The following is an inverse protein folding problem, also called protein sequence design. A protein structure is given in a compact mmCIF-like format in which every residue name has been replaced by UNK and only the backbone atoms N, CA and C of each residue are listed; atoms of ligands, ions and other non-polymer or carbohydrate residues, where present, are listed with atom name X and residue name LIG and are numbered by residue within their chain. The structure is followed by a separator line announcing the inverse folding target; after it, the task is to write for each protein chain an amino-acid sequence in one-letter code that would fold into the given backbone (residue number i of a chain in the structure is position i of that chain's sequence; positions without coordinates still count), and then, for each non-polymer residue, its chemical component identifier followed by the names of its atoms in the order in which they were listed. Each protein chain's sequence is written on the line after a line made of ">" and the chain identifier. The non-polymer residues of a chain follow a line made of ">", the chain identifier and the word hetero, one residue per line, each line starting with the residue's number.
data_IF_732901537604
#
_entry.id   IF_732901537604
#
_cell.length_a   1.000
_cell.length_b   1.000
_cell.length_c   1.000
_cell.angle_alpha   90.00
_cell.angle_beta   90.00
_cell.angle_gamma   90.00
#
_symmetry.space_group_name_H-M   'P 1'
#
loop_
_entity.id
_entity.type
_entity.pdbx_description
1 polymer ?
#
# COMPACT_ATOMS: atom_id res chain seq x y z
N UNK A 1 11.00 -10.41 -3.40
CA UNK A 1 11.40 -9.19 -2.98
C UNK A 1 12.54 -9.09 -4.44
N UNK A 2 12.83 -9.98 -4.70
CA UNK A 2 14.24 -9.96 -6.05
C UNK A 2 13.71 -9.28 -7.32
N UNK A 3 12.01 -9.93 -7.33
CA UNK A 3 10.95 -9.53 -8.45
C UNK A 3 10.87 -8.16 -8.38
N UNK A 4 10.45 -7.50 -7.55
CA UNK A 4 10.28 -5.92 -7.42
C UNK A 4 11.69 -4.79 -7.54
N UNK A 5 12.60 -5.38 -7.30
CA UNK A 5 14.16 -4.98 -7.13
C UNK A 5 14.31 -4.72 -8.86
N UNK A 6 13.98 -6.20 -9.52
CA UNK A 6 14.00 -6.36 -11.09
C UNK A 6 12.99 -5.10 -11.98
N UNK A 7 11.81 -5.24 -11.30
CA UNK A 7 11.18 -4.10 -11.85
C UNK A 7 11.50 -2.84 -11.69
N UNK A 8 12.44 -2.75 -10.85
CA UNK A 8 12.94 -0.79 -10.47
C UNK A 8 12.54 -0.39 -9.02
N UNK A 9 11.68 -1.33 -8.59
CA UNK A 9 11.14 -1.07 -6.81
C UNK A 9 12.80 -0.56 -6.20
N UNK A 10 12.36 0.35 -5.11
CA UNK A 10 13.77 0.29 -4.40
C UNK A 10 13.40 0.53 -2.67
N UNK A 11 14.04 1.38 -1.97
CA UNK A 11 13.47 1.63 -0.43
C UNK A 11 13.36 0.40 0.27
N UNK A 12 12.33 -0.33 0.33
CA UNK A 12 12.44 -1.67 0.57
C UNK A 12 12.81 -1.18 2.34
N UNK A 13 12.03 -0.58 3.40
CA UNK A 13 11.81 -0.32 4.84
C UNK A 13 10.57 -0.40 5.38
N UNK A 14 10.85 -1.28 6.39
CA UNK A 14 9.49 -0.88 7.79
C UNK A 14 9.27 0.05 7.74
N UNK A 15 7.88 -0.03 8.53
CA UNK A 15 7.02 1.42 8.40
C UNK A 15 7.63 2.01 9.82
N UNK A 16 8.15 1.00 10.95
CA UNK A 16 8.95 1.27 11.97
C UNK A 16 10.20 2.41 11.74
N UNK A 17 11.16 1.97 10.73
CA UNK A 17 12.07 2.33 10.66
C UNK A 17 12.23 3.28 9.37
N UNK A 18 10.93 3.54 8.49
CA UNK A 18 10.31 4.59 7.37
C UNK A 18 11.24 6.26 7.96
N UNK A 19 11.79 6.35 7.27
CA UNK A 19 12.81 7.62 7.00
C UNK A 19 12.10 8.32 5.76
N UNK A 20 11.19 9.41 6.02
CA UNK A 20 10.67 10.41 4.95
C UNK A 20 11.43 11.22 3.91
N UNK A 21 12.93 11.67 4.24
CA UNK A 21 13.87 11.85 3.46
C UNK A 21 14.29 11.21 2.29
N UNK A 22 14.25 9.33 2.38
CA UNK A 22 14.51 8.91 1.18
C UNK A 22 13.89 8.56 0.57
N UNK A 23 12.26 8.81 0.33
CA UNK A 23 11.43 8.87 -0.38
C UNK A 23 11.20 9.65 -1.67
N UNK A 24 11.58 9.59 -2.32
CA UNK A 24 11.08 11.27 -3.87
C UNK A 24 10.09 11.49 -3.47
N UNK A 25 10.05 13.06 -4.07
CA UNK A 25 9.00 13.85 -4.33
C UNK A 25 8.13 13.52 -4.96
N UNK A 26 8.81 12.82 -6.29
CA UNK A 26 7.96 12.62 -7.40
C UNK A 26 6.73 11.56 -7.55
N UNK A 27 5.93 11.75 -8.39
CA UNK A 27 4.84 10.30 -8.73
C UNK A 27 5.93 9.06 -9.04
N UNK A 28 4.65 8.47 -8.45
CA UNK A 28 5.35 7.12 -9.07
C UNK A 28 4.18 5.67 -8.45
N UNK A 29 4.46 4.57 -8.48
CA UNK A 29 3.75 3.92 -7.46
C UNK A 29 4.84 3.22 -6.02
N UNK A 30 3.96 2.29 -5.32
CA UNK A 30 4.57 1.57 -4.54
C UNK A 30 3.73 0.67 -4.09
N UNK A 31 4.64 -0.10 -3.67
CA UNK A 31 3.49 -2.09 -2.99
C UNK A 31 4.21 -2.11 -1.62
N UNK A 32 3.23 -2.62 -1.02
CA UNK A 32 3.37 -3.17 1.21
C UNK A 32 3.71 -4.40 0.78
N UNK A 33 4.89 -4.94 1.53
CA UNK A 33 5.06 -6.51 1.63
C UNK A 33 4.77 -6.59 2.82
N UNK A 34 5.04 -8.27 2.92
CA UNK A 34 5.05 -9.08 4.34
C UNK A 34 6.67 -9.40 4.33
N UNK A 35 7.32 -8.85 5.37
CA UNK A 35 8.75 -9.24 5.27
C UNK A 35 8.71 -10.79 5.15
N UNK A 36 10.30 -11.40 5.34
CA UNK A 36 10.78 -12.79 5.54
C UNK A 36 10.18 -13.36 7.11
N UNK A 37 9.41 -14.49 6.99
CA UNK A 37 8.91 -15.15 8.61
C UNK A 37 7.60 -14.06 9.36
N UNK A 38 6.93 -13.01 8.39
CA UNK A 38 6.21 -12.88 9.13
C UNK A 38 4.94 -13.69 8.76
N UNK A 39 4.19 -13.77 10.23
CA UNK A 39 2.73 -14.72 10.28
C UNK A 39 1.90 -13.46 10.54
N UNK A 40 0.56 -13.53 9.60
CA UNK A 40 -0.37 -12.52 9.65
C UNK A 40 -1.17 -13.20 10.63
N UNK A 41 -1.34 -12.16 11.31
CA UNK A 41 -2.69 -12.00 12.57
C UNK A 41 -3.38 -10.64 12.88
N UNK A 42 -4.91 -11.49 12.70
CA UNK A 42 -5.64 -10.40 12.14
C UNK A 42 -5.98 -9.40 14.02
N UNK A 43 -6.20 -8.58 14.01
CA UNK A 43 -6.64 -7.70 14.93
C UNK A 43 -7.67 -7.48 15.29
N UNK A 44 -8.37 -7.39 16.77
CA UNK A 44 -9.87 -6.82 16.60
C UNK A 44 -10.23 -5.84 15.95
N UNK A 45 -9.70 -4.81 15.97
CA UNK A 45 -9.69 -3.28 15.79
C UNK A 45 -8.45 -2.82 14.74
N UNK A 46 -8.98 -1.89 14.21
CA UNK A 46 -7.07 -1.42 12.95
C UNK A 46 -6.26 -0.73 14.34
N UNK A 47 -5.25 -0.49 13.74
CA UNK A 47 -4.15 0.71 14.76
C UNK A 47 -5.02 1.89 13.23
N UNK A 48 -5.80 2.09 12.54
CA UNK A 48 -5.70 2.95 11.53
C UNK A 48 -6.33 4.14 12.33
N UNK A 49 -6.45 5.26 11.26
CA UNK A 49 -6.72 6.81 12.08
C UNK A 49 -8.42 6.48 11.80
N UNK A 50 -9.15 7.63 12.75
CA UNK A 50 -10.52 7.63 12.60
C UNK A 50 -10.55 8.88 11.83
N UNK A 51 -10.17 8.77 10.67
CA UNK A 51 -10.51 10.27 9.93
C UNK A 51 -11.94 10.50 9.49
N UNK A 52 -12.32 11.43 10.28
CA UNK A 52 -13.60 11.90 9.66
C UNK A 52 -15.05 11.16 10.78
N UNK A 53 -14.58 10.46 11.56
CA UNK A 53 -15.05 9.57 12.73
C UNK A 53 -15.32 8.56 12.21
N UNK A 54 -14.68 7.99 10.77
CA UNK A 54 -14.87 6.46 10.24
C UNK A 54 -13.98 5.23 10.93
N UNK A 55 -14.25 4.35 11.41
CA UNK A 55 -14.04 3.44 11.79
C UNK A 55 -13.11 2.65 10.64
N UNK A 56 -12.06 2.63 10.27
CA UNK A 56 -11.41 1.69 9.54
C UNK A 56 -11.26 0.12 9.44
N UNK A 57 -11.87 -0.49 10.87
CA UNK A 57 -11.78 -1.66 10.67
C UNK A 57 -13.06 -3.07 9.99
N UNK A 58 -12.56 -3.68 10.06
CA UNK A 58 -13.13 -5.46 9.33
C UNK A 58 -13.55 -5.55 10.51
N UNK A 59 -14.69 -7.17 10.02
CA UNK A 59 -14.67 -7.96 10.97
C UNK A 59 -13.61 -9.18 10.79
N UNK A 60 -13.24 -10.15 11.67
CA UNK A 60 -12.44 -11.20 10.70
C UNK A 60 -12.49 -11.77 10.24
N UNK A 61 -13.75 -12.36 9.98
CA UNK A 61 -14.35 -12.84 8.80
C UNK A 61 -14.04 -12.29 7.30
N UNK A 62 -14.10 -10.90 7.15
CA UNK A 62 -14.08 -10.25 6.03
C UNK A 62 -12.93 -10.00 6.03
N UNK A 63 -11.74 -9.84 6.72
CA UNK A 63 -9.73 -9.80 6.72
C UNK A 63 -9.76 -11.06 6.07
N UNK A 64 -9.99 -12.02 6.54
CA UNK A 64 -9.67 -13.51 6.14
C UNK A 64 -10.29 -13.95 4.53
N UNK A 65 -11.52 -13.24 4.03
CA UNK A 65 -12.14 -13.41 2.91
C UNK A 65 -10.85 -13.00 1.98
N UNK A 66 -10.27 -11.84 1.98
CA UNK A 66 -9.50 -10.69 1.58
C UNK A 66 -7.67 -11.89 1.62
N UNK A 67 -7.56 -12.24 2.17
CA UNK A 67 -6.48 -12.88 2.73
C UNK A 67 -5.75 -13.89 1.41
N UNK A 68 -4.20 -13.48 1.22
CA UNK A 68 -4.15 -14.35 -0.03
C UNK A 68 -2.74 -15.73 -0.03
N UNK A 69 -2.91 -15.93 0.55
CA UNK A 69 -1.96 -17.37 0.54
C UNK A 69 -0.45 -17.43 -0.20
N UNK A 70 0.18 -17.37 0.42
CA UNK A 70 1.79 -17.39 -0.08
C UNK A 70 2.02 -16.15 -1.10
N UNK A 71 1.46 -14.56 -0.72
CA UNK A 71 1.87 -13.75 -1.26
C UNK A 71 2.28 -12.58 -0.79
N UNK A 72 3.55 -12.44 -0.89
CA UNK A 72 4.89 -11.36 -0.33
C UNK A 72 3.85 -9.97 -0.68
N UNK A 73 3.37 -9.50 -1.64
CA UNK A 73 2.99 -8.19 -1.79
C UNK A 73 1.32 -8.40 -1.72
N UNK A 74 1.35 -7.15 -0.20
CA UNK A 74 -0.05 -6.98 0.89
C UNK A 74 -0.98 -5.78 0.19
N UNK A 75 -0.29 -5.04 -0.40
CA UNK A 75 -0.72 -3.40 -1.63
C UNK A 75 0.18 -3.16 -2.24
N UNK A 76 -0.61 -2.55 -3.18
CA UNK A 76 -0.33 -1.65 -4.56
C UNK A 76 -1.29 -0.29 -4.32
N UNK A 77 -0.30 0.33 -4.31
CA UNK A 77 -0.67 2.26 -4.47
C UNK A 77 -0.17 2.93 -5.36
N UNK A 78 -0.80 3.88 -6.22
CA UNK A 78 -0.37 5.03 -6.87
C UNK A 78 0.00 6.37 -5.60
N UNK A 79 0.94 7.29 -6.38
CA UNK A 79 1.33 8.72 -5.89
C UNK A 79 1.08 8.87 -6.94
N UNK A 80 0.07 9.92 -7.49
CA UNK A 80 0.26 11.24 -8.39
C UNK A 80 0.64 12.68 -8.45
N UNK A 81 1.14 13.44 -8.95
CA UNK A 81 1.58 14.78 -8.81
C UNK A 81 0.02 15.89 -7.99
N UNK A 82 -0.66 15.67 -8.19
CA UNK A 82 -2.08 16.36 -7.77
C UNK A 82 -1.74 17.25 -8.57
N UNK A 83 -3.10 18.16 -7.78
CA UNK A 83 -3.39 19.20 -9.00
C UNK A 83 -2.43 20.39 -8.95
N UNK A 84 -1.64 20.66 -8.16
CA UNK A 84 -0.43 21.73 -8.02
C UNK A 84 0.51 21.30 -8.35
N UNK A 85 0.81 19.96 -8.66
CA UNK A 85 2.31 19.29 -8.41
C UNK A 85 3.19 18.93 -7.46
N UNK A 86 2.44 19.80 -6.38
CA UNK A 86 3.11 19.49 -5.18
C UNK A 86 3.11 18.31 -4.35
N UNK A 87 2.29 16.96 -4.61
CA UNK A 87 1.97 15.57 -4.57
C UNK A 87 3.22 14.43 -4.95
N UNK A 88 3.35 13.19 -4.56
CA UNK A 88 3.97 12.24 -5.19
C UNK A 88 4.05 11.12 -3.94
N UNK A 89 4.98 10.57 -4.15
CA UNK A 89 5.63 9.73 -3.50
C UNK A 89 5.42 9.56 -1.67
N UNK A 90 6.86 10.21 -1.45
CA UNK A 90 6.86 10.80 -0.10
C UNK A 90 5.51 11.45 0.53
N UNK A 91 4.57 12.36 0.12
CA UNK A 91 3.47 12.60 0.46
C UNK A 91 2.49 11.66 0.78
N UNK A 92 2.57 10.77 -0.40
CA UNK A 92 1.42 9.21 -0.12
C UNK A 92 1.85 8.16 1.13
N UNK A 93 3.01 8.15 0.74
CA UNK A 93 3.40 7.20 2.36
C UNK A 93 3.74 7.67 3.30
N UNK A 94 3.37 9.27 3.50
CA UNK A 94 3.48 9.66 4.85
C UNK A 94 2.58 9.71 5.49
N UNK A 95 0.94 9.71 4.62
CA UNK A 95 -0.03 9.89 5.13
C UNK A 95 -0.99 8.49 5.00
N UNK A 96 -0.07 7.18 4.57
CA UNK A 96 -0.12 6.03 4.61
C UNK A 96 0.26 5.90 6.02
N UNK A 97 1.47 5.97 6.39
CA UNK A 97 1.94 5.80 7.42
C UNK A 97 1.35 6.41 8.68
N UNK A 98 1.28 7.59 8.93
CA UNK A 98 0.45 8.63 9.65
C UNK A 98 -0.74 7.72 9.68
N UNK A 99 -1.46 7.34 8.97
CA UNK A 99 -2.78 6.80 8.83
C UNK A 99 -2.87 5.61 9.78
N UNK A 100 -1.59 4.37 9.71
CA UNK A 100 -1.65 3.34 10.15
C UNK A 100 -0.82 3.77 11.59
N UNK A 101 -0.84 4.51 12.46
CA UNK A 101 -0.29 4.90 13.24
C UNK A 101 -1.36 6.25 14.36
N UNK A 102 -2.79 5.62 13.53
CA UNK A 102 -3.89 6.64 14.34
C UNK A 102 -4.03 7.60 14.05
N UNK A 103 -3.15 8.21 13.09
CA UNK A 103 -2.79 9.71 12.79
C UNK A 103 -4.98 9.51 12.08
N UNK A 104 -5.52 10.77 12.03
CA UNK A 104 -6.57 11.23 11.48
C UNK A 104 -6.50 11.87 9.92
N UNK A 105 -6.20 11.30 9.09
CA UNK A 105 -5.47 11.45 7.71
C UNK A 105 -6.64 11.27 6.67
N UNK A 106 -6.75 11.30 5.70
CA UNK A 106 -7.41 11.39 4.49
C UNK A 106 -6.69 10.04 3.47
N UNK A 107 -6.04 8.74 4.19
CA UNK A 107 -6.04 7.80 3.51
C UNK A 107 -6.33 6.48 3.73
N UNK A 108 -7.70 5.92 3.20
CA UNK A 108 -8.97 4.79 3.14
C UNK A 108 -8.36 3.94 2.73
N UNK A 109 -7.25 3.73 1.07
CA UNK A 109 -6.79 2.71 0.19
C UNK A 109 -5.65 1.49 1.61
N UNK A 110 -5.29 0.41 1.19
CA UNK A 110 -4.79 -0.39 1.84
C UNK A 110 -4.97 -0.18 3.69
N UNK A 111 -6.11 -0.12 3.96
CA UNK A 111 -6.59 0.16 5.79
C UNK A 111 -6.49 -1.28 6.69
N UNK A 112 -6.65 -2.55 5.43
CA UNK A 112 -6.83 -3.76 5.73
C UNK A 112 -5.61 -3.80 6.18
N UNK A 113 -4.37 -3.83 6.25
CA UNK A 113 -3.09 -3.49 6.77
C UNK A 113 -2.65 -2.98 8.27
N UNK A 114 -3.92 -2.09 8.59
CA UNK A 114 -3.19 -1.89 9.28
C UNK A 114 -4.03 -2.12 10.94
N UNK A 115 -4.78 -3.95 10.31
CA UNK A 115 -5.72 -4.71 10.98
C UNK A 115 -4.93 -6.04 11.09
N UNK A 116 -3.29 -5.77 10.65
CA UNK A 116 -2.42 -6.82 11.10
C UNK A 116 -1.85 -6.45 12.18
N UNK A 117 -1.73 -7.40 13.26
CA UNK A 117 -0.35 -7.32 14.13
C UNK A 117 1.09 -6.90 13.71
N UNK A 118 1.58 -6.31 14.34
CA UNK A 118 2.98 -6.47 13.68
C UNK A 118 2.84 -5.16 12.48
N UNK A 119 1.80 -4.32 12.08
CA UNK A 119 1.69 -4.48 10.90
C UNK A 119 2.89 -2.81 10.60
N UNK A 120 3.53 -2.10 11.59
CA UNK A 120 4.69 -1.96 11.37
C UNK A 120 6.37 -2.23 11.07
N UNK A 121 5.85 -3.49 10.79
CA UNK A 121 7.27 -4.32 10.46
C UNK A 121 7.01 -4.72 8.74
N UNK A 122 5.53 -4.06 8.58
CA UNK A 122 5.71 -4.22 6.97
C UNK A 122 6.86 -3.61 6.15
N UNK A 123 6.87 -4.14 5.14
CA UNK A 123 7.85 -3.19 4.03
C UNK A 123 7.01 -2.20 3.09
N UNK A 124 7.41 -1.03 2.92
CA UNK A 124 7.31 -0.04 1.76
C UNK A 124 8.59 0.10 0.79
N UNK A 125 8.13 -0.80 -0.95
CA UNK A 125 8.96 -0.08 -1.85
C UNK A 125 8.08 0.50 -2.27
N UNK A 126 9.05 1.37 -3.39
CA UNK A 126 8.11 2.56 -4.46
C UNK A 126 9.67 2.36 -5.39
N UNK A 127 8.62 2.86 -6.87
CA UNK A 127 8.67 2.85 -8.05
C UNK A 127 8.60 4.84 -8.46
N UNK A 128 9.81 5.30 -9.02
CA UNK A 128 9.16 6.74 -9.99
C UNK A 128 8.60 6.36 -11.17
N UNK A 129 7.60 7.21 -11.48
CA UNK A 129 7.09 7.05 -12.73
C UNK A 129 6.66 8.52 -13.45
N UNK A 130 6.51 8.74 -14.39
CA UNK A 130 6.19 10.08 -14.82
C UNK A 130 4.56 10.16 -14.65
N UNK A 131 4.26 10.91 -14.29
CA UNK A 131 2.66 11.03 -13.96
C UNK A 131 1.42 10.69 -14.69
N UNK A 132 1.83 10.67 -15.95
CA UNK A 132 1.00 10.02 -16.83
C UNK A 132 0.80 8.16 -17.24
N UNK A 133 1.82 7.79 -16.67
CA UNK A 133 1.91 6.12 -16.30
C UNK A 133 2.03 5.87 -15.52
N UNK A 134 1.72 6.59 -13.74
CA UNK A 134 1.31 6.13 -12.62
C UNK A 134 -0.37 5.31 -12.92
N UNK A 135 -1.12 5.41 -13.11
CA UNK A 135 -2.23 5.23 -13.16
C UNK A 135 -2.55 3.67 -14.38
N UNK A 136 -1.75 3.63 -15.60
CA UNK A 136 -1.40 2.40 -15.96
C UNK A 136 -0.85 1.23 -15.64
N UNK A 137 0.42 1.97 -14.98
CA UNK A 137 1.46 1.29 -13.89
C UNK A 137 0.71 0.36 -12.55
N UNK A 138 -0.43 1.38 -12.06
CA UNK A 138 -1.12 0.55 -10.96
C UNK A 138 -1.65 -0.22 -11.09
N UNK A 139 -2.60 0.13 -12.22
CA UNK A 139 -3.33 -0.88 -13.23
C UNK A 139 -2.95 -2.37 -13.18
N UNK A 140 -1.44 -2.23 -14.20
CA UNK A 140 -0.78 -3.21 -14.67
C UNK A 140 -0.57 -4.11 -13.54
N UNK A 141 0.12 -3.75 -12.53
CA UNK A 141 0.45 -4.41 -11.25
C UNK A 141 -0.38 -5.27 -10.71
N UNK A 142 -1.47 -4.88 -10.57
CA UNK A 142 -2.85 -5.12 -9.89
C UNK A 142 -3.22 -6.39 -10.52
N UNK A 143 -3.78 -6.55 -11.98
CA UNK A 143 -3.70 -7.39 -12.93
C UNK A 143 -2.63 -8.26 -13.19
N UNK A 144 -1.14 -7.98 -13.30
CA UNK A 144 -0.15 -9.34 -12.98
C UNK A 144 -0.14 -10.07 -11.87
N UNK A 145 -0.29 -9.12 -10.39
CA UNK A 145 -1.09 -10.09 -9.29
C UNK A 145 -2.19 -11.10 -9.34
N UNK A 146 -3.31 -10.52 -9.80
CA UNK A 146 -4.73 -10.99 -10.06
C UNK A 146 -4.27 -12.34 -10.89
N UNK A 147 -3.39 -12.06 -12.20
CA UNK A 147 -3.64 -13.05 -13.22
C UNK A 147 -2.40 -14.34 -12.39
N UNK A 148 -1.59 -14.04 -11.79
CA UNK A 148 -1.11 -14.90 -10.53
C UNK A 148 -1.79 -15.59 -9.64
N UNK A 149 -2.26 -14.73 -8.47
CA UNK A 149 -3.10 -15.64 -7.42
C UNK A 149 -4.18 -15.50 -7.55
N UNK A 150 -5.02 -15.11 -8.67
CA UNK A 150 -6.65 -15.17 -8.57
C UNK A 150 -7.60 -14.54 -8.11
N UNK A 151 -7.07 -13.35 -7.55
CA UNK A 151 -7.22 -12.11 -6.56
C UNK A 151 -6.37 -10.74 -6.43
N UNK A 152 -6.98 -9.62 -6.10
CA UNK A 152 -6.05 -8.78 -5.86
C UNK A 152 -5.20 -9.13 -4.41
N UNK A 153 -4.20 -7.85 -3.88
CA UNK A 153 -3.75 -8.12 -2.96
C UNK A 153 -4.43 -7.40 -1.67
N UNK A 154 -3.96 -8.60 -0.41
CA UNK A 154 -5.03 -8.52 0.43
C UNK A 154 -5.53 -6.67 0.85
N UNK A 155 -4.63 -6.09 0.70
CA UNK A 155 -5.54 -4.66 1.09
C UNK A 155 -6.25 -3.60 0.00
N UNK A 156 -6.10 -3.93 -1.09
CA UNK A 156 -6.98 -3.80 -2.50
C UNK A 156 -8.37 -4.51 -2.86
N UNK A 157 -9.15 -3.46 -1.90
CA UNK A 157 -10.78 -4.11 -2.30
C UNK A 157 -11.29 -3.94 -3.50
N UNK A 158 -10.82 -2.66 -4.37
CA UNK A 158 -11.20 -2.75 -5.34
C UNK A 158 -9.86 -2.74 -6.21
N UNK A 159 -10.17 -2.84 -7.79
CA UNK A 159 -9.55 -3.17 -8.77
C UNK A 159 -9.48 -1.57 -9.55
N UNK A 160 -8.02 -1.18 -9.86
CA UNK A 160 -7.61 0.02 -9.95
C UNK A 160 -8.36 0.59 -11.60
N UNK A 161 -8.60 1.59 -12.08
CA UNK A 161 -9.12 1.27 -13.38
C UNK A 161 -8.28 2.21 -14.49
N UNK A 162 -8.14 1.80 -15.05
CA UNK A 162 -6.91 2.25 -16.16
C UNK A 162 -7.89 3.52 -16.75
N UNK A 163 -7.81 4.71 -16.38
CA UNK A 163 -8.07 5.58 -17.11
C UNK A 163 -6.93 6.52 -18.01
N UNK A 164 -7.21 6.23 -19.26
CA UNK A 164 -6.75 6.88 -20.23
C UNK A 164 -6.98 8.75 -20.01
N UNK A 165 -5.98 9.26 -20.18
CA UNK A 165 -5.87 10.53 -20.09
C UNK A 165 -6.34 11.24 -21.14
#
# INVERSE_FOLDING_TARGET
>A
MQTLTAAGFTGFRSFAELELNEIPQAPGIYAVLMPEGFTPRFLAGSAGGHFKGKDPSLPQAALAAEWVAGAEVLYIGKAGAGKTGKRGLRKRIREMSDFGRGVPVGHWGGRLLWQLADSQALMVAWKELPPELVNAAEARYQEDFRAFHGRLPFANLAQARNIAH
#
